data_IF_606892018234
#
_entry.id   IF_606892018234
#
_cell.length_a   1.000
_cell.length_b   1.000
_cell.length_c   1.000
_cell.angle_alpha   90.00
_cell.angle_beta   90.00
_cell.angle_gamma   90.00
#
_symmetry.space_group_name_H-M   'P 1'
#
loop_
_entity.id
_entity.type
_entity.pdbx_description
1 polymer ?
#
# COMPACT_ATOMS: atom_id res chain seq x y z
N UNK A 1 -21.76 -4.13 -13.36
CA UNK A 1 -20.98 -3.22 -14.37
C UNK A 1 -19.50 -3.32 -14.61
N UNK A 2 -18.59 -2.94 -15.90
CA UNK A 2 -17.29 -2.82 -15.44
C UNK A 2 -16.15 -1.93 -14.54
N UNK A 3 -16.67 -1.00 -13.83
CA UNK A 3 -16.26 -0.92 -12.10
C UNK A 3 -16.13 -1.33 -11.12
N UNK A 4 -17.54 -2.51 -11.20
CA UNK A 4 -17.34 -3.48 -9.81
C UNK A 4 -16.38 -3.85 -9.20
N UNK A 5 -14.89 -3.64 -10.16
CA UNK A 5 -13.68 -4.39 -9.45
C UNK A 5 -12.76 -3.18 -9.01
N UNK A 6 -12.89 -1.83 -9.65
CA UNK A 6 -11.79 -0.85 -9.52
C UNK A 6 -12.23 -0.58 -7.76
N UNK A 7 -11.29 -0.15 -6.82
CA UNK A 7 -11.61 0.51 -5.47
C UNK A 7 -10.09 1.28 -5.45
N UNK A 8 -11.07 2.36 -5.15
CA UNK A 8 -10.19 3.59 -3.94
C UNK A 8 -9.58 3.56 -2.73
N UNK A 9 -8.50 2.92 -2.04
CA UNK A 9 -7.84 3.11 -1.06
C UNK A 9 -6.77 4.00 -0.22
N UNK A 10 -7.10 5.22 0.20
CA UNK A 10 -6.57 6.19 0.73
C UNK A 10 -6.09 5.57 1.62
N UNK A 11 -4.96 5.48 1.88
CA UNK A 11 -4.44 4.78 3.63
C UNK A 11 -3.09 5.90 3.86
N UNK A 12 -2.79 5.61 5.58
CA UNK A 12 -1.44 6.51 5.90
C UNK A 12 -0.19 4.92 6.73
N UNK A 13 0.69 5.34 5.89
CA UNK A 13 1.96 3.89 6.79
C UNK A 13 2.89 4.79 7.16
N UNK A 14 3.19 4.18 8.40
CA UNK A 14 4.45 4.72 9.43
C UNK A 14 5.56 3.52 9.01
N UNK A 15 6.35 3.97 9.01
CA UNK A 15 7.61 3.10 9.10
C UNK A 15 8.63 3.79 10.27
N UNK A 16 8.86 3.06 11.20
CA UNK A 16 10.08 3.25 12.01
C UNK A 16 11.53 2.03 11.95
N UNK A 17 12.06 2.93 11.49
CA UNK A 17 13.69 2.05 11.19
C UNK A 17 14.85 3.03 11.87
N UNK A 18 15.94 1.84 12.12
CA UNK A 18 16.91 2.36 13.00
C UNK A 18 17.88 3.69 13.14
N UNK A 19 17.18 4.10 12.20
CA UNK A 19 18.09 5.56 11.20
C UNK A 19 16.97 6.85 10.92
N UNK A 20 15.90 6.44 11.02
CA UNK A 20 14.78 7.61 10.11
C UNK A 20 13.43 7.09 10.20
N UNK A 21 12.48 7.97 10.66
CA UNK A 21 11.19 8.07 10.54
C UNK A 21 10.78 8.15 8.82
N UNK A 22 9.34 7.29 8.86
CA UNK A 22 9.17 7.74 7.54
C UNK A 22 7.55 7.37 8.02
N UNK A 23 6.33 8.38 7.28
CA UNK A 23 5.12 8.55 6.85
C UNK A 23 5.04 8.78 5.39
N UNK A 24 4.03 7.98 5.12
CA UNK A 24 3.31 7.40 3.73
C UNK A 24 1.80 7.86 3.12
N UNK A 25 1.54 9.49 2.60
CA UNK A 25 0.13 9.32 2.55
C UNK A 25 -0.17 8.99 1.01
N UNK A 26 -1.06 7.82 0.67
CA UNK A 26 -1.31 7.49 -0.37
C UNK A 26 -2.66 7.36 -0.80
N UNK A 27 -2.70 7.22 -2.16
CA UNK A 27 -3.97 7.68 -3.50
C UNK A 27 -4.04 6.54 -4.00
N UNK A 28 -4.01 5.50 -3.31
CA UNK A 28 -3.99 4.02 -3.93
C UNK A 28 -5.50 3.67 -4.87
N UNK A 29 -5.81 3.21 -6.08
CA UNK A 29 -6.34 2.40 -6.85
C UNK A 29 -6.10 0.73 -6.91
N UNK A 30 -7.11 -0.29 -6.73
CA UNK A 30 -6.74 -1.30 -6.99
C UNK A 30 -7.53 -1.85 -8.05
N UNK A 31 -7.43 -2.94 -8.82
CA UNK A 31 -8.31 -3.83 -9.63
C UNK A 31 -8.31 -5.38 -9.10
N UNK A 32 -9.48 -5.97 -8.96
CA UNK A 32 -9.88 -6.96 -8.34
C UNK A 32 -9.79 -8.08 -9.14
N UNK A 33 -8.85 -8.91 -9.40
CA UNK A 33 -9.08 -10.19 -10.66
C UNK A 33 -9.99 -10.57 -10.37
N UNK A 34 -10.53 -11.27 -11.62
CA UNK A 34 -11.83 -12.12 -11.25
C UNK A 34 -10.98 -13.58 -11.50
N UNK A 35 -11.47 -14.37 -10.53
CA UNK A 35 -10.82 -15.65 -10.08
C UNK A 35 -12.00 -16.60 -10.15
N UNK A 36 -11.63 -17.66 -10.19
CA UNK A 36 -12.44 -19.14 -9.92
C UNK A 36 -12.50 -20.35 -9.17
N UNK A 37 -11.34 -19.52 -7.86
CA UNK A 37 -10.94 -20.11 -7.07
C UNK A 37 -11.09 -18.99 -5.58
N UNK A 38 -10.67 -20.01 -4.46
CA UNK A 38 -11.02 -19.32 -2.91
C UNK A 38 -10.00 -18.35 -2.95
N UNK A 39 -8.86 -18.15 -3.64
CA UNK A 39 -7.57 -16.79 -3.93
C UNK A 39 -8.42 -15.95 -4.26
N UNK A 40 -8.24 -14.48 -3.95
CA UNK A 40 -8.57 -13.28 -4.49
C UNK A 40 -7.10 -12.30 -4.68
N UNK A 41 -6.76 -12.00 -5.93
CA UNK A 41 -5.52 -11.21 -6.40
C UNK A 41 -6.60 -10.09 -6.61
N UNK A 42 -5.62 -8.95 -6.40
CA UNK A 42 -5.62 -7.68 -6.90
C UNK A 42 -4.04 -7.02 -6.94
N UNK A 43 -3.94 -6.43 -8.53
CA UNK A 43 -3.40 -5.30 -8.58
C UNK A 43 -3.24 -4.03 -8.42
N UNK A 44 -2.88 -2.97 -8.11
CA UNK A 44 -2.74 -1.86 -7.59
C UNK A 44 -2.08 -0.64 -7.98
N UNK A 45 -1.85 0.61 -7.95
CA UNK A 45 -1.08 1.44 -7.67
C UNK A 45 -1.66 2.99 -7.49
N UNK A 46 -1.00 3.63 -7.21
CA UNK A 46 -1.46 5.51 -6.98
C UNK A 46 -0.40 6.17 -6.68
N UNK A 47 -1.01 7.46 -6.86
CA UNK A 47 0.30 8.68 -6.35
C UNK A 47 0.57 8.81 -4.68
N UNK A 48 1.83 9.24 -4.23
CA UNK A 48 1.83 9.15 -2.89
C UNK A 48 2.93 10.20 -2.69
N UNK A 49 3.03 10.67 -1.25
CA UNK A 49 3.64 11.63 -0.81
C UNK A 49 4.23 10.90 0.45
N UNK A 50 5.64 10.91 0.21
CA UNK A 50 6.19 10.61 1.81
C UNK A 50 7.12 11.85 2.12
N UNK A 51 7.05 11.47 3.73
CA UNK A 51 7.83 12.49 4.75
C UNK A 51 8.75 12.14 5.42
N UNK A 52 10.02 12.03 5.29
CA UNK A 52 11.37 11.63 5.77
C UNK A 52 11.72 12.58 7.17
N UNK A 53 11.62 11.93 8.56
CA UNK A 53 11.96 12.26 9.43
C UNK A 53 11.20 13.69 10.12
N UNK A 54 9.86 13.19 10.01
CA UNK A 54 8.84 14.14 10.34
C UNK A 54 8.75 14.47 12.07
N UNK A 55 9.69 13.93 12.71
CA UNK A 55 9.40 14.14 14.31
C UNK A 55 11.02 14.85 14.23
N UNK A 56 12.34 15.56 13.58
CA UNK A 56 13.12 16.12 14.34
C UNK A 56 12.66 17.55 13.90
N UNK A 57 12.80 18.76 15.18
CA UNK A 57 12.86 19.66 14.83
C UNK A 57 13.97 20.65 14.42
N UNK A 58 15.25 20.04 14.01
CA UNK A 58 16.43 20.07 13.35
C UNK A 58 16.54 20.04 12.33
N UNK A 59 15.95 19.13 11.37
CA UNK A 59 16.18 18.99 9.92
C UNK A 59 14.88 18.82 9.52
N UNK A 60 14.97 19.81 8.42
CA UNK A 60 13.76 19.74 7.28
C UNK A 60 12.90 18.58 6.86
N UNK A 61 11.85 18.74 7.29
CA UNK A 61 11.17 17.54 7.07
C UNK A 61 11.28 17.42 5.37
N UNK A 62 11.84 16.65 4.73
CA UNK A 62 11.99 16.37 2.96
C UNK A 62 10.43 15.47 2.65
N UNK A 63 10.34 16.19 1.45
CA UNK A 63 8.68 15.85 1.22
C UNK A 63 8.96 15.26 -0.08
N UNK A 64 8.47 14.12 -0.52
CA UNK A 64 9.18 13.51 -1.89
C UNK A 64 7.59 13.03 -2.53
N UNK A 65 7.49 13.23 -3.48
CA UNK A 65 6.08 12.72 -4.69
C UNK A 65 6.34 11.46 -4.44
N UNK A 66 5.71 10.27 -4.62
CA UNK A 66 6.06 8.96 -5.25
C UNK A 66 4.74 7.86 -5.82
N UNK A 67 5.54 7.42 -6.47
CA UNK A 67 4.16 6.47 -6.99
C UNK A 67 4.29 4.97 -6.12
N UNK A 68 3.34 4.50 -5.82
CA UNK A 68 3.39 2.98 -5.76
C UNK A 68 2.77 1.83 -6.60
N UNK A 69 3.66 0.79 -6.37
CA UNK A 69 2.65 -0.12 -7.40
C UNK A 69 2.96 -1.40 -6.44
N UNK A 70 1.75 -2.07 -6.46
CA UNK A 70 1.71 -3.46 -5.33
C UNK A 70 0.70 -4.39 -5.91
N UNK A 71 0.51 -5.15 -5.38
CA UNK A 71 -0.09 -6.81 -5.74
C UNK A 71 -0.40 -6.91 -4.72
N UNK A 72 -1.72 -7.84 -4.59
CA UNK A 72 -1.84 -8.79 -3.12
C UNK A 72 -2.83 -9.81 -3.50
N UNK A 73 -2.32 -10.97 -2.86
CA UNK A 73 -3.21 -11.91 -2.35
C UNK A 73 -4.39 -12.07 -1.04
N UNK A 74 -5.34 -12.32 -1.24
CA UNK A 74 -6.50 -12.25 0.19
C UNK A 74 -6.98 -14.01 -0.49
N UNK A 75 -6.63 -14.48 1.11
CA UNK A 75 -7.21 -16.36 1.53
C UNK A 75 -8.50 -16.24 1.59
N UNK A 76 -9.78 -16.51 0.95
CA UNK A 76 -11.39 -16.31 0.87
C UNK A 76 -11.51 -17.68 1.53
N UNK A 77 -11.98 -18.19 2.64
CA UNK A 77 -11.97 -19.25 3.46
C UNK A 77 -13.79 -19.48 3.39
N UNK A 78 -14.41 -18.82 2.81
CA UNK A 78 -16.10 -18.32 3.37
C UNK A 78 -16.54 -18.12 4.28
N UNK A 79 -15.87 -16.95 4.44
CA UNK A 79 -15.72 -15.96 5.68
C UNK A 79 -15.61 -14.77 5.48
N UNK A 80 -16.49 -13.75 6.24
CA UNK A 80 -16.29 -12.27 6.31
C UNK A 80 -14.76 -11.48 6.58
N UNK A 81 -13.12 -12.60 7.01
CA UNK A 81 -12.20 -12.34 7.18
C UNK A 81 -11.47 -13.01 6.19
N UNK A 82 -10.74 -11.60 5.50
CA UNK A 82 -9.95 -12.11 4.36
C UNK A 82 -8.39 -11.92 4.59
N UNK A 83 -7.69 -12.59 5.67
CA UNK A 83 -6.37 -12.82 5.29
C UNK A 83 -5.29 -12.46 4.21
N UNK A 84 -4.77 -11.58 4.08
CA UNK A 84 -3.75 -11.06 3.33
C UNK A 84 -2.34 -10.71 3.20
N UNK A 85 -1.59 -11.03 1.61
CA UNK A 85 -0.18 -10.54 1.49
C UNK A 85 -0.42 -9.67 0.73
N UNK A 86 0.49 -8.39 0.56
CA UNK A 86 0.63 -7.78 -0.50
C UNK A 86 2.37 -7.19 -0.16
N UNK A 87 3.08 -7.44 -1.29
CA UNK A 87 4.15 -6.95 -1.81
C UNK A 87 3.89 -5.38 -2.41
N UNK A 88 4.87 -4.53 -1.93
CA UNK A 88 4.44 -2.73 -2.36
C UNK A 88 5.93 -2.20 -3.05
N UNK A 89 6.24 -1.51 -4.12
CA UNK A 89 7.28 -0.96 -4.15
C UNK A 89 6.77 0.46 -4.36
N UNK A 90 7.47 1.46 -3.39
CA UNK A 90 7.26 2.89 -3.79
C UNK A 90 8.42 3.24 -4.46
N UNK A 91 7.93 4.40 -5.99
CA UNK A 91 9.30 4.61 -6.80
C UNK A 91 9.39 5.68 -6.68
N UNK A 92 10.50 6.29 -5.59
CA UNK A 92 10.64 8.02 -5.50
C UNK A 92 12.12 8.40 -5.22
N UNK A 93 12.79 9.19 -4.74
CA UNK A 93 14.29 9.39 -5.21
C UNK A 93 14.39 8.31 -4.08
N UNK A 94 14.05 7.67 -2.94
CA UNK A 94 14.51 6.75 -1.90
C UNK A 94 13.29 5.94 -2.33
N UNK A 95 13.59 5.03 -3.21
CA UNK A 95 12.63 3.92 -3.72
C UNK A 95 13.09 2.86 -2.75
N UNK A 96 11.42 2.44 -1.83
CA UNK A 96 11.15 1.85 -1.12
C UNK A 96 10.86 0.34 -1.44
N UNK A 97 11.18 -0.90 -0.87
CA UNK A 97 9.97 -2.11 -0.87
C UNK A 97 9.66 -2.44 0.12
N UNK A 98 8.56 -2.59 0.57
CA UNK A 98 7.62 -3.32 1.74
C UNK A 98 7.14 -4.82 1.84
N UNK A 99 6.75 -5.68 2.46
CA UNK A 99 5.38 -6.55 2.37
C UNK A 99 4.85 -6.74 3.45
N UNK A 100 3.33 -6.63 3.24
CA UNK A 100 2.44 -6.34 4.09
C UNK A 100 1.37 -7.50 4.37
N UNK A 101 1.18 -7.39 5.49
CA UNK A 101 0.34 -8.77 6.03
C UNK A 101 -1.04 -8.00 6.85
N UNK A 102 -1.72 -8.35 6.91
CA UNK A 102 -3.06 -8.10 7.13
C UNK A 102 -4.60 -8.51 6.47
N UNK A 103 -5.76 -8.37 7.12
CA UNK A 103 -6.81 -8.66 7.08
C UNK A 103 -7.86 -7.61 6.36
N UNK A 104 -8.96 -7.89 5.40
CA UNK A 104 -9.83 -7.44 4.67
C UNK A 104 -11.16 -7.87 5.23
N UNK A 105 -12.27 -7.29 5.20
CA UNK A 105 -13.92 -7.32 5.34
C UNK A 105 -14.76 -7.26 3.98
#
# INVERSE_FOLDING_TARGET
>A
MPWDHWFFNPNVEFAFGDRAKEATINFDFHYDLPTHTSLYFWVGGGPAIQFFNPDNPRLDTETDFAVNIFMGVGFNKGGSVIPYLQPKVILSSRSAFSIAFGIRF
#
